data_IF_338594610827
#
_entry.id   IF_338594610827
#
_cell.length_a   1.000
_cell.length_b   1.000
_cell.length_c   1.000
_cell.angle_alpha   90.00
_cell.angle_beta   90.00
_cell.angle_gamma   90.00
#
_symmetry.space_group_name_H-M   'P 1'
#
loop_
_entity.id
_entity.type
_entity.pdbx_description
1 polymer ?
#
# COMPACT_ATOMS: atom_id res chain seq x y z
N UNK A 1 -23.22 1.28 24.65
CA UNK A 1 -22.53 0.64 23.45
C UNK A 1 -22.27 1.40 22.66
N UNK A 2 -21.31 2.23 22.50
CA UNK A 2 -20.91 3.23 21.07
C UNK A 2 -19.48 1.85 20.75
N UNK A 3 -20.18 1.43 19.14
CA UNK A 3 -19.70 0.58 18.42
C UNK A 3 -18.24 1.71 18.34
N UNK A 4 -17.27 1.64 18.16
CA UNK A 4 -16.20 2.79 18.15
C UNK A 4 -15.54 2.23 16.84
N UNK A 5 -16.57 3.43 15.75
CA UNK A 5 -16.20 3.91 14.62
C UNK A 5 -14.71 3.82 14.38
N UNK A 6 -14.17 2.33 14.12
CA UNK A 6 -13.01 2.32 13.39
C UNK A 6 -12.58 3.35 12.01
N UNK A 7 -11.90 4.14 12.60
CA UNK A 7 -11.90 5.20 11.50
C UNK A 7 -10.13 4.70 10.77
N UNK A 8 -10.07 4.46 9.39
CA UNK A 8 -8.80 4.02 8.52
C UNK A 8 -8.29 4.72 8.88
N UNK A 9 -6.82 4.02 9.25
CA UNK A 9 -5.69 4.97 8.98
C UNK A 9 -5.70 5.96 8.33
N UNK A 10 -4.80 6.99 8.69
CA UNK A 10 -4.33 7.86 7.22
C UNK A 10 -2.72 7.60 6.95
N UNK A 11 -2.17 7.91 5.70
CA UNK A 11 -1.09 7.75 5.09
C UNK A 11 -0.10 8.68 5.82
N UNK A 12 -0.30 9.83 6.60
CA UNK A 12 0.33 11.08 7.44
C UNK A 12 0.20 10.29 9.03
N UNK A 13 0.01 9.19 9.34
CA UNK A 13 -0.44 8.86 10.44
C UNK A 13 0.59 7.13 10.85
N UNK A 14 0.70 6.61 9.69
CA UNK A 14 1.87 5.78 9.53
C UNK A 14 3.52 6.29 10.40
N UNK A 15 3.42 5.24 11.04
CA UNK A 15 4.79 5.05 11.92
C UNK A 15 5.10 3.74 11.88
N UNK A 16 6.63 3.83 12.14
CA UNK A 16 7.45 2.30 12.05
C UNK A 16 6.93 1.47 12.91
N UNK A 17 6.89 0.16 12.67
CA UNK A 17 5.91 -1.10 13.42
C UNK A 17 4.74 -0.93 13.74
N UNK A 18 3.74 0.13 13.15
CA UNK A 18 2.37 -0.11 12.95
C UNK A 18 2.24 -1.42 13.06
N UNK A 19 0.84 -2.07 13.54
CA UNK A 19 0.49 -3.37 13.11
C UNK A 19 -1.24 -2.87 12.98
N UNK A 20 -1.83 -4.00 12.16
CA UNK A 20 -3.30 -3.44 11.99
C UNK A 20 -3.52 -2.30 11.14
N UNK A 21 -2.92 -2.19 10.80
CA UNK A 21 -3.27 -1.11 9.60
C UNK A 21 -4.17 -0.88 8.68
N UNK A 22 -5.38 -0.38 8.28
CA UNK A 22 -6.53 -0.52 7.94
C UNK A 22 -6.12 0.70 6.89
N UNK A 23 -5.76 1.11 5.66
CA UNK A 23 -5.70 2.11 5.12
C UNK A 23 -6.39 1.86 3.31
N UNK A 24 -6.75 2.95 3.02
CA UNK A 24 -7.57 3.12 1.54
C UNK A 24 -6.59 4.29 1.07
N UNK A 25 -6.38 3.85 -0.20
CA UNK A 25 -5.11 4.40 -1.04
C UNK A 25 -5.29 4.81 -2.82
N UNK A 26 -5.00 5.50 -2.99
CA UNK A 26 -5.01 5.35 -4.67
C UNK A 26 -3.45 4.88 -5.07
N UNK A 27 -3.95 4.09 -6.26
CA UNK A 27 -1.99 3.82 -7.08
C UNK A 27 -1.78 5.09 -7.53
N UNK A 28 0.08 5.57 -7.97
CA UNK A 28 0.16 6.85 -8.21
C UNK A 28 1.05 6.50 -9.24
N UNK A 29 1.92 5.54 -9.07
CA UNK A 29 3.06 5.11 -9.87
C UNK A 29 3.58 3.97 -10.08
N UNK A 30 4.24 3.54 -10.86
CA UNK A 30 4.79 1.79 -10.40
C UNK A 30 5.77 1.18 -10.87
N UNK A 31 6.56 0.99 -10.17
CA UNK A 31 8.44 0.71 -10.29
C UNK A 31 8.55 -0.80 -10.91
N UNK A 32 9.52 -0.95 -11.88
CA UNK A 32 9.89 -1.97 -12.58
C UNK A 32 10.49 -2.91 -11.73
N UNK A 33 9.85 -4.17 -12.24
CA UNK A 33 9.85 -5.49 -11.56
C UNK A 33 11.22 -6.00 -11.36
N UNK A 34 11.51 -6.12 -9.69
CA UNK A 34 12.99 -7.21 -9.45
C UNK A 34 12.63 -8.38 -9.23
N UNK A 35 13.30 -9.57 -9.51
CA UNK A 35 13.52 -10.66 -8.79
C UNK A 35 14.28 -11.00 -7.46
N UNK A 36 14.01 -11.26 -6.94
CA UNK A 36 14.83 -11.80 -5.76
C UNK A 36 15.39 -13.06 -5.57
N UNK A 37 16.71 -13.40 -5.05
CA UNK A 37 17.70 -14.45 -5.31
C UNK A 37 16.55 -15.99 -4.81
N UNK A 38 15.34 -15.76 -4.05
CA UNK A 38 14.46 -16.91 -3.49
C UNK A 38 13.74 -16.94 -4.51
N UNK A 39 13.57 -16.17 -5.65
CA UNK A 39 12.69 -16.70 -6.93
C UNK A 39 11.36 -15.63 -6.73
N UNK A 40 11.32 -14.72 -6.10
CA UNK A 40 10.13 -13.81 -5.86
C UNK A 40 10.19 -12.68 -6.74
N UNK A 41 9.22 -12.02 -7.08
CA UNK A 41 8.92 -10.89 -7.59
C UNK A 41 8.52 -9.41 -6.48
N UNK A 42 8.96 -8.57 -7.09
CA UNK A 42 8.88 -7.30 -6.02
C UNK A 42 9.01 -6.06 -6.48
N UNK A 43 7.65 -5.00 -6.34
CA UNK A 43 7.61 -4.18 -6.97
C UNK A 43 7.56 -2.92 -6.32
N UNK A 44 7.85 -1.80 -5.75
CA UNK A 44 7.95 -0.22 -5.56
C UNK A 44 6.87 0.04 -6.11
N UNK A 45 5.97 0.58 -5.89
CA UNK A 45 4.90 1.48 -6.20
C UNK A 45 4.68 2.44 -4.91
N UNK A 46 3.87 3.99 -5.77
CA UNK A 46 3.95 4.88 -4.85
C UNK A 46 2.54 4.88 -4.74
N UNK A 47 1.63 5.21 -3.22
CA UNK A 47 0.37 5.20 -3.26
C UNK A 47 0.12 6.14 -2.16
N UNK A 48 -0.92 7.26 -2.91
CA UNK A 48 -1.65 8.32 -1.54
C UNK A 48 -2.87 8.20 -1.33
N UNK A 49 -3.28 9.50 -0.46
CA UNK A 49 -4.38 9.45 0.18
C UNK A 49 -3.97 11.54 0.16
N UNK A 50 -5.46 11.71 0.81
CA UNK A 50 -5.47 13.13 0.79
C UNK A 50 -4.22 13.68 2.04
N UNK A 51 -3.23 13.01 2.79
CA UNK A 51 -2.74 13.14 3.88
C UNK A 51 -0.83 13.28 3.30
N UNK A 52 -1.15 12.79 1.65
CA UNK A 52 0.43 12.59 1.57
C UNK A 52 0.57 11.38 0.87
N UNK A 53 2.06 10.61 0.54
CA UNK A 53 2.24 9.32 -0.62
C UNK A 53 3.72 8.18 0.64
N UNK A 54 3.32 7.26 0.29
CA UNK A 54 4.10 6.87 0.59
C UNK A 54 4.69 5.50 -0.26
N UNK A 55 5.97 5.20 -0.19
CA UNK A 55 6.12 3.93 -1.06
C UNK A 55 6.00 2.66 -0.55
N UNK A 56 5.24 1.45 -1.17
CA UNK A 56 4.87 0.07 -0.85
C UNK A 56 5.72 -0.76 -1.70
N UNK A 57 6.15 -1.63 -1.07
CA UNK A 57 6.61 -3.06 -1.49
C UNK A 57 5.34 -3.64 -2.11
N UNK A 58 5.30 -4.49 -3.18
CA UNK A 58 4.25 -5.20 -3.71
C UNK A 58 5.00 -6.72 -4.27
N UNK A 59 4.73 -7.84 -3.55
CA UNK A 59 5.18 -9.36 -3.95
C UNK A 59 4.59 -10.10 -4.94
N UNK A 60 5.19 -10.65 -5.94
CA UNK A 60 4.67 -11.84 -6.80
C UNK A 60 3.38 -10.79 -7.11
N UNK A 61 2.40 -12.33 -7.76
CA UNK A 61 0.88 -12.28 -8.54
C UNK A 61 0.40 -10.79 -8.07
N UNK A 62 0.32 -10.04 -7.05
CA UNK A 62 -0.47 -9.05 -6.83
C UNK A 62 0.12 -7.62 -7.40
N UNK A 63 1.25 -8.00 -7.60
CA UNK A 63 2.21 -6.87 -8.14
C UNK A 63 1.96 -6.39 -9.42
N UNK A 64 1.77 -7.35 -10.27
CA UNK A 64 1.13 -7.88 -11.84
C UNK A 64 -0.23 -7.49 -12.36
N UNK A 65 -1.33 -7.22 -11.07
CA UNK A 65 -2.53 -6.76 -11.00
C UNK A 65 -2.91 -5.72 -10.59
N UNK A 66 -1.80 -5.00 -9.73
CA UNK A 66 -1.89 -3.54 -9.68
C UNK A 66 -1.91 -2.14 -11.10
N UNK A 67 -2.20 -1.61 -10.96
CA UNK A 67 -2.39 -0.42 -12.42
C UNK A 67 -2.18 1.38 -11.54
N UNK A 68 -1.95 1.83 -12.27
CA UNK A 68 -1.80 3.41 -11.96
C UNK A 68 -3.35 4.38 -12.08
N UNK A 69 -3.91 4.42 -10.81
CA UNK A 69 -4.78 5.34 -10.34
C UNK A 69 -5.89 3.67 -9.80
N UNK A 70 -5.70 2.68 -9.65
CA UNK A 70 -6.33 2.20 -9.08
C UNK A 70 -6.44 2.85 -7.55
N UNK A 71 -7.36 2.18 -7.12
CA UNK A 71 -8.08 1.95 -5.50
C UNK A 71 -8.24 1.06 -4.61
N UNK A 72 -7.48 0.91 -3.59
CA UNK A 72 -6.84 -0.54 -3.24
C UNK A 72 -7.32 -0.04 -1.58
N UNK A 73 -7.69 -0.92 -1.01
CA UNK A 73 -8.08 -1.29 0.74
C UNK A 73 -6.93 -2.26 1.02
N UNK A 74 -6.26 -1.59 2.62
CA UNK A 74 -5.54 -3.01 3.14
C UNK A 74 -6.25 -2.91 4.39
#
# INVERSE_FOLDING_TARGET
MSGDIIRPNSISQLMPNMKNINLTFIVLDIGQSRRTPQGHDVRTIRVADPTGSVLMGVWNDVGDNIFAGDIWRL
#
